data_IF_982641775798
#
_entry.id   IF_982641775798
#
_cell.length_a   1.000
_cell.length_b   1.000
_cell.length_c   1.000
_cell.angle_alpha   90.00
_cell.angle_beta   90.00
_cell.angle_gamma   90.00
#
_symmetry.space_group_name_H-M   'P 1'
#
loop_
_entity.id
_entity.type
_entity.pdbx_description
1 polymer ?
#
# COMPACT_ATOMS: atom_id res chain seq x y z
N UNK A 1 -16.73 -2.66 18.64
CA UNK A 1 -16.59 -3.63 17.96
C UNK A 1 -14.89 -4.36 17.76
N UNK A 2 -14.46 -3.00 17.44
CA UNK A 2 -12.66 -3.80 17.34
C UNK A 2 -11.93 -3.94 18.61
N UNK A 3 -12.19 -4.01 19.75
CA UNK A 3 -12.00 -4.26 21.23
C UNK A 3 -12.40 -5.82 21.59
N UNK A 4 -13.30 -6.43 20.62
CA UNK A 4 -13.81 -7.61 21.15
C UNK A 4 -12.83 -8.39 20.22
N UNK A 5 -12.58 -8.22 18.89
CA UNK A 5 -11.26 -9.05 17.81
C UNK A 5 -10.36 -8.92 18.61
N UNK A 6 -9.60 -7.84 18.99
CA UNK A 6 -8.21 -7.99 19.34
C UNK A 6 -8.14 -8.66 20.76
N UNK A 7 -9.41 -8.79 21.68
CA UNK A 7 -9.68 -9.50 22.86
C UNK A 7 -9.59 -11.13 22.45
N UNK A 8 -10.47 -11.89 21.30
CA UNK A 8 -10.28 -13.07 20.44
C UNK A 8 -9.05 -13.55 20.18
N UNK A 9 -8.71 -12.37 19.71
CA UNK A 9 -7.14 -12.72 19.26
C UNK A 9 -6.07 -13.27 20.37
N UNK A 10 -6.11 -12.26 21.62
CA UNK A 10 -4.98 -12.07 22.75
C UNK A 10 -5.58 -13.67 23.24
N UNK A 11 -6.87 -14.34 23.35
CA UNK A 11 -7.06 -15.85 23.83
C UNK A 11 -7.18 -16.49 23.22
N UNK A 12 -7.19 -16.41 21.87
CA UNK A 12 -6.65 -17.82 21.03
C UNK A 12 -5.55 -17.69 20.72
N UNK A 13 -4.83 -17.02 20.40
CA UNK A 13 -3.06 -16.87 20.71
C UNK A 13 -2.63 -17.58 22.08
N UNK A 14 -3.07 -16.77 23.06
CA UNK A 14 -2.37 -17.62 24.46
C UNK A 14 -2.53 -18.91 24.99
N UNK A 15 -3.99 -19.37 24.05
CA UNK A 15 -4.60 -20.23 24.25
C UNK A 15 -4.02 -21.83 23.22
N UNK A 16 -3.39 -20.85 22.25
CA UNK A 16 -2.52 -21.56 21.20
C UNK A 16 -1.11 -21.86 21.53
N UNK A 17 -0.62 -20.54 22.47
CA UNK A 17 0.83 -20.47 22.89
C UNK A 17 0.61 -21.32 24.03
N UNK A 18 -0.27 -21.31 24.84
CA UNK A 18 -0.30 -22.55 26.18
C UNK A 18 0.04 -23.61 25.46
N UNK A 19 -0.55 -23.98 24.34
CA UNK A 19 -0.91 -25.29 23.94
C UNK A 19 0.31 -25.92 23.33
N UNK A 20 1.41 -25.11 23.27
CA UNK A 20 3.39 -25.54 22.72
C UNK A 20 3.65 -25.98 23.55
N UNK A 21 4.13 -27.26 23.02
CA UNK A 21 5.42 -28.08 24.71
C UNK A 21 6.32 -27.04 24.98
N UNK A 22 6.63 -27.43 25.98
CA UNK A 22 7.83 -26.39 26.56
C UNK A 22 9.20 -25.94 26.31
N UNK A 23 9.34 -26.74 25.33
CA UNK A 23 11.09 -26.86 24.25
C UNK A 23 10.70 -25.88 23.21
N UNK A 24 9.11 -25.94 22.32
CA UNK A 24 9.26 -25.14 21.43
C UNK A 24 9.01 -23.57 21.98
N UNK A 25 8.23 -23.07 22.76
CA UNK A 25 7.95 -22.41 23.51
C UNK A 25 9.34 -21.78 24.35
N UNK A 26 10.12 -22.15 24.94
CA UNK A 26 11.54 -21.69 25.58
C UNK A 26 12.71 -21.34 24.17
N UNK A 27 12.45 -22.38 22.50
CA UNK A 27 12.78 -21.95 21.25
C UNK A 27 12.86 -20.42 20.96
N UNK A 28 11.06 -20.18 20.84
CA UNK A 28 10.47 -18.96 20.89
C UNK A 28 11.25 -17.78 21.49
N UNK A 29 10.94 -17.69 23.06
CA UNK A 29 11.54 -17.05 23.80
C UNK A 29 12.71 -16.48 23.84
N UNK A 30 13.66 -17.53 23.39
CA UNK A 30 15.00 -17.41 22.70
C UNK A 30 15.28 -16.84 21.02
N UNK A 31 14.50 -17.35 20.43
CA UNK A 31 14.49 -16.79 19.31
C UNK A 31 13.87 -15.66 19.20
N UNK A 32 12.76 -15.36 19.76
CA UNK A 32 12.11 -13.55 19.08
C UNK A 32 12.80 -12.47 19.91
N UNK A 33 13.92 -12.54 20.52
CA UNK A 33 14.95 -11.50 21.23
C UNK A 33 15.94 -11.67 20.11
N UNK A 34 16.52 -13.08 19.74
CA UNK A 34 17.36 -12.82 18.97
C UNK A 34 17.11 -12.25 17.51
N UNK A 35 15.72 -12.21 17.25
CA UNK A 35 15.05 -12.04 15.90
C UNK A 35 15.42 -10.99 15.72
N UNK A 36 14.85 -10.03 16.55
CA UNK A 36 14.49 -8.58 17.20
C UNK A 36 15.49 -7.91 17.45
N UNK A 37 16.50 -8.53 18.18
CA UNK A 37 18.31 -8.13 18.06
C UNK A 37 18.58 -7.87 16.69
N UNK A 38 18.19 -8.63 16.04
CA UNK A 38 18.92 -8.87 14.40
C UNK A 38 18.01 -7.80 13.58
N UNK A 39 17.02 -7.35 13.65
CA UNK A 39 16.11 -6.74 13.10
C UNK A 39 16.18 -5.22 12.92
N UNK A 40 17.03 -4.73 12.40
CA UNK A 40 17.18 -3.38 12.20
C UNK A 40 16.48 -2.29 11.30
N UNK A 41 15.53 -1.24 12.19
CA UNK A 41 14.68 -1.15 11.82
C UNK A 41 15.48 -0.06 10.29
N UNK A 42 14.64 -0.36 9.08
CA UNK A 42 15.35 1.14 8.22
C UNK A 42 13.70 2.08 7.92
N UNK A 43 14.18 3.23 7.91
CA UNK A 43 13.58 4.20 7.93
C UNK A 43 13.82 4.79 6.75
N UNK A 44 12.74 4.78 5.40
CA UNK A 44 12.94 5.61 3.98
C UNK A 44 11.99 6.90 4.09
N UNK A 45 11.19 7.14 5.35
CA UNK A 45 10.47 8.90 4.96
C UNK A 45 9.71 8.99 3.92
N UNK A 46 8.67 8.09 4.21
CA UNK A 46 7.27 8.08 3.07
C UNK A 46 6.05 8.12 4.12
N UNK A 47 6.13 8.20 5.50
CA UNK A 47 5.25 8.35 6.22
C UNK A 47 5.01 9.39 7.69
N UNK A 48 3.91 9.50 7.91
CA UNK A 48 4.02 9.84 9.70
C UNK A 48 3.98 8.84 10.51
N UNK A 49 3.09 7.59 10.34
CA UNK A 49 2.66 6.52 10.39
C UNK A 49 4.54 5.28 10.87
N UNK A 50 5.32 5.41 9.19
CA UNK A 50 6.26 5.40 9.20
C UNK A 50 7.58 5.64 10.40
N UNK A 51 7.38 6.95 10.24
CA UNK A 51 8.14 8.30 11.47
C UNK A 51 8.02 7.55 12.65
N UNK A 52 6.34 7.26 13.29
CA UNK A 52 5.92 6.87 14.51
C UNK A 52 6.27 5.40 14.72
N UNK A 53 6.29 4.17 14.49
CA UNK A 53 7.13 3.41 14.18
C UNK A 53 8.67 3.32 14.36
N UNK A 54 9.80 3.72 13.27
CA UNK A 54 10.94 4.34 13.25
C UNK A 54 11.16 4.80 15.17
N UNK A 55 10.74 5.65 15.58
CA UNK A 55 10.85 6.31 16.96
C UNK A 55 10.68 5.10 18.21
N UNK A 56 9.93 4.47 17.55
CA UNK A 56 9.36 3.57 18.88
C UNK A 56 10.42 2.00 18.81
N UNK A 57 10.43 1.79 17.66
CA UNK A 57 11.69 0.91 17.29
C UNK A 57 13.02 1.15 17.90
N UNK A 58 13.51 2.52 17.38
CA UNK A 58 14.77 3.02 18.01
C UNK A 58 14.22 2.91 19.30
N UNK A 59 13.72 3.41 20.34
CA UNK A 59 13.52 3.27 21.56
C UNK A 59 13.82 2.30 22.29
N UNK A 60 12.87 1.04 21.71
CA UNK A 60 12.93 -0.85 22.49
C UNK A 60 14.03 -0.67 22.28
N UNK A 61 14.82 -0.72 21.19
CA UNK A 61 16.04 -1.08 21.09
C UNK A 61 17.25 -0.46 21.76
N UNK A 62 16.99 0.83 22.50
CA UNK A 62 17.86 1.18 23.12
C UNK A 62 17.43 1.03 24.66
N UNK A 63 16.40 0.60 25.03
CA UNK A 63 15.90 -0.21 26.26
C UNK A 63 16.34 -1.79 26.73
N UNK A 64 16.32 -2.41 24.75
CA UNK A 64 16.91 -3.92 24.89
C UNK A 64 18.53 -3.74 25.08
N UNK A 65 19.05 -2.69 24.99
CA UNK A 65 20.71 -2.64 25.20
C UNK A 65 21.29 -1.60 26.37
N UNK A 66 20.35 -1.78 27.13
CA UNK A 66 19.87 -0.56 27.87
C UNK A 66 20.79 0.96 28.49
N UNK A 67 20.75 1.07 26.97
CA UNK A 67 21.12 2.49 26.64
C UNK A 67 20.33 3.43 26.36
N UNK A 68 19.12 3.38 27.15
CA UNK A 68 18.11 4.43 27.26
C UNK A 68 18.42 6.00 27.63
N UNK A 69 19.29 5.94 28.33
CA UNK A 69 19.92 7.14 28.52
C UNK A 69 21.00 7.86 27.75
N UNK A 70 21.52 7.36 26.89
CA UNK A 70 22.99 7.27 26.15
C UNK A 70 22.62 7.57 24.97
N UNK A 71 22.11 9.34 24.95
CA UNK A 71 22.16 10.03 23.72
C UNK A 71 23.09 9.68 22.60
N UNK A 72 24.07 9.86 22.58
CA UNK A 72 25.30 9.54 21.71
C UNK A 72 25.07 8.38 20.69
N UNK A 73 24.68 6.93 21.79
CA UNK A 73 24.49 5.59 21.32
C UNK A 73 22.96 5.77 20.21
N UNK A 74 21.84 6.24 20.81
CA UNK A 74 20.77 6.17 20.53
C UNK A 74 20.61 7.25 19.43
N UNK A 75 22.01 8.05 18.99
CA UNK A 75 21.77 9.33 17.46
C UNK A 75 22.08 8.01 16.39
N UNK A 76 23.70 7.42 16.94
CA UNK A 76 24.07 6.86 16.09
C UNK A 76 23.94 5.75 15.56
N UNK A 77 22.82 5.25 16.42
CA UNK A 77 22.12 4.06 16.60
C UNK A 77 21.07 4.33 15.41
N UNK A 78 20.24 5.30 15.40
CA UNK A 78 19.45 5.94 14.96
C UNK A 78 19.43 6.45 13.11
N UNK A 79 20.61 7.31 12.99
CA UNK A 79 21.41 7.19 12.05
C UNK A 79 21.42 6.30 10.69
N UNK A 80 22.01 5.81 11.75
CA UNK A 80 22.34 4.06 11.13
C UNK A 80 21.76 3.43 10.29
N UNK A 81 19.75 3.75 10.63
CA UNK A 81 18.99 2.89 10.18
C UNK A 81 17.89 3.76 9.20
N UNK A 82 18.47 5.16 9.19
CA UNK A 82 17.87 5.67 7.61
C UNK A 82 18.37 5.54 6.33
N UNK A 83 17.58 5.18 5.51
CA UNK A 83 17.46 5.05 3.87
C UNK A 83 17.20 6.22 3.63
N UNK A 84 17.24 6.07 2.33
CA UNK A 84 16.72 7.16 1.29
C UNK A 84 16.24 8.30 1.24
N UNK A 85 15.45 9.20 1.56
CA UNK A 85 14.55 10.49 1.27
C UNK A 85 15.26 11.11 2.91
N UNK A 86 14.77 9.90 4.04
CA UNK A 86 14.79 9.93 5.30
C UNK A 86 16.51 10.50 5.57
N UNK A 87 17.72 9.57 5.29
CA UNK A 87 18.83 10.04 4.35
C UNK A 87 19.30 11.07 4.65
N UNK A 88 18.49 11.31 3.17
CA UNK A 88 19.00 12.53 2.67
C UNK A 88 18.55 14.44 3.27
N UNK A 89 17.38 14.35 4.13
CA UNK A 89 16.35 14.50 5.06
C UNK A 89 17.43 14.95 6.31
N UNK A 90 17.83 13.78 6.91
CA UNK A 90 18.91 14.42 8.34
C UNK A 90 20.11 15.17 7.96
N UNK A 91 20.83 14.60 6.49
CA UNK A 91 21.85 15.41 6.28
C UNK A 91 22.24 17.06 6.01
N UNK A 92 20.52 17.64 5.71
CA UNK A 92 20.68 18.93 6.11
C UNK A 92 20.06 19.53 7.29
N UNK A 93 19.83 18.54 8.38
CA UNK A 93 19.73 19.10 9.69
C UNK A 93 21.14 20.24 10.14
N UNK A 94 20.68 20.74 11.24
CA UNK A 94 21.59 21.36 11.70
C UNK A 94 22.97 20.18 12.60
N UNK A 95 23.98 20.64 13.58
CA UNK A 95 24.50 19.41 14.18
C UNK A 95 24.26 19.13 15.16
N UNK A 96 23.32 20.37 16.19
CA UNK A 96 22.40 19.79 17.04
C UNK A 96 21.45 19.34 17.41
N UNK A 97 21.05 19.46 16.13
CA UNK A 97 19.80 18.49 16.21
C UNK A 97 20.06 17.50 15.62
N UNK A 98 21.07 16.80 15.16
CA UNK A 98 21.63 15.75 14.63
C UNK A 98 22.47 15.32 15.49
N UNK A 99 22.80 16.02 16.58
CA UNK A 99 23.39 15.11 17.86
C UNK A 99 22.48 14.88 19.10
N UNK A 100 21.41 15.05 18.74
CA UNK A 100 20.30 14.89 20.03
C UNK A 100 18.92 14.45 19.56
N UNK A 101 18.83 12.82 20.06
CA UNK A 101 17.82 12.40 19.46
C UNK A 101 16.38 13.11 20.52
N UNK A 102 16.22 13.94 21.21
CA UNK A 102 15.27 14.03 21.49
C UNK A 102 14.87 15.45 20.46
N UNK A 103 15.82 15.90 20.12
CA UNK A 103 15.57 17.11 19.50
C UNK A 103 15.23 16.61 17.29
N UNK A 104 15.99 15.41 17.15
CA UNK A 104 15.94 14.15 16.04
C UNK A 104 14.28 13.47 16.09
N UNK A 105 14.26 13.52 17.43
CA UNK A 105 12.44 13.13 17.91
C UNK A 105 11.43 14.10 16.68
N UNK A 106 12.03 15.23 17.31
CA UNK A 106 10.49 16.52 17.29
C UNK A 106 10.52 16.79 15.70
N UNK A 107 12.13 16.82 15.27
CA UNK A 107 12.32 17.44 13.64
C UNK A 107 11.51 16.16 12.73
N UNK A 108 11.87 14.73 13.40
CA UNK A 108 11.20 13.66 12.45
C UNK A 108 9.49 13.91 12.35
N UNK A 109 9.01 14.15 13.67
CA UNK A 109 7.51 13.94 13.51
C UNK A 109 7.13 15.10 13.17
N UNK A 110 7.85 16.69 12.82
CA UNK A 110 7.48 17.92 12.56
C UNK A 110 7.63 17.39 10.91
N UNK A 111 8.73 17.03 10.43
CA UNK A 111 8.71 16.68 9.06
C UNK A 111 7.82 15.94 8.61
N UNK A 112 7.09 14.73 9.20
CA UNK A 112 6.76 13.41 8.69
C UNK A 112 5.42 13.89 9.97
N UNK A 113 4.47 14.34 9.43
CA UNK A 113 3.16 14.56 10.43
C UNK A 113 2.38 13.02 9.81
N UNK A 114 1.42 13.04 10.82
CA UNK A 114 0.89 11.65 10.74
C UNK A 114 -0.67 12.43 10.11
N UNK A 115 -1.18 12.00 8.93
CA UNK A 115 -2.51 12.88 8.53
C UNK A 115 -3.77 12.78 9.81
N UNK A 116 -4.35 13.29 9.55
CA UNK A 116 -5.53 13.29 10.68
C UNK A 116 -5.11 14.66 12.10
N UNK A 117 -4.12 14.78 11.93
CA UNK A 117 -3.72 15.75 13.12
C UNK A 117 -3.87 17.70 12.93
N UNK A 118 -5.23 17.65 12.51
CA UNK A 118 -4.99 19.33 13.10
C UNK A 118 -4.99 19.44 14.41
N UNK A 119 -4.23 20.44 14.28
CA UNK A 119 -3.41 20.52 16.02
C UNK A 119 -2.11 21.53 15.82
N UNK A 120 -2.07 22.71 16.49
CA UNK A 120 -2.55 24.47 16.50
C UNK A 120 -0.88 24.64 15.57
N UNK A 121 -1.30 25.48 14.91
CA UNK A 121 -0.75 26.58 14.13
C UNK A 121 0.45 27.40 14.97
N UNK A 122 1.46 27.32 15.03
CA UNK A 122 2.21 27.94 16.15
C UNK A 122 3.56 28.65 15.34
N UNK A 123 4.01 30.01 15.21
CA UNK A 123 4.81 31.05 14.64
C UNK A 123 5.42 30.98 13.68
N UNK A 124 4.84 30.70 12.02
CA UNK A 124 5.94 31.66 11.34
C UNK A 124 5.87 32.77 11.73
N UNK A 125 7.16 33.44 11.93
CA UNK A 125 7.95 34.57 11.24
C UNK A 125 6.93 35.33 10.43
N UNK A 126 6.72 36.06 10.29
CA UNK A 126 6.10 37.16 8.95
C UNK A 126 7.53 37.68 8.22
N UNK A 127 7.96 36.90 7.19
CA UNK A 127 9.52 37.57 5.93
C UNK A 127 8.55 37.95 5.03
N UNK A 128 8.95 39.09 4.29
CA UNK A 128 8.09 39.69 3.96
C UNK A 128 8.63 38.93 2.19
N UNK A 129 7.46 39.00 1.22
CA UNK A 129 7.37 38.61 -0.16
C UNK A 129 8.29 39.32 -0.98
N UNK A 130 9.11 37.86 -1.97
CA UNK A 130 9.87 38.38 -2.82
C UNK A 130 9.72 36.96 -3.67
N UNK A 131 9.47 37.17 -4.96
CA UNK A 131 9.04 36.62 -6.06
C UNK A 131 10.31 35.66 -6.26
N UNK A 132 9.68 33.97 -6.94
CA UNK A 132 10.31 33.79 -8.13
C UNK A 132 8.91 31.83 -7.56
N UNK A 133 8.04 31.96 -8.29
CA UNK A 133 7.03 30.93 -8.27
C UNK A 133 7.80 30.05 -10.07
N UNK A 134 8.92 29.72 -9.34
CA UNK A 134 9.16 28.53 -10.60
C UNK A 134 8.08 27.24 -10.41
N UNK A 135 8.07 26.80 -11.91
CA UNK A 135 6.71 25.96 -12.19
C UNK A 135 6.03 24.77 -11.15
N UNK A 136 4.91 24.26 -10.83
CA UNK A 136 4.07 23.59 -10.23
C UNK A 136 4.78 22.35 -10.64
N UNK A 137 5.45 21.73 -9.66
CA UNK A 137 5.48 19.99 -9.45
C UNK A 137 4.10 19.68 -10.24
N UNK A 138 4.70 18.01 -11.15
CA UNK A 138 3.30 17.73 -11.50
C UNK A 138 2.06 17.06 -10.31
N UNK A 139 1.36 17.94 -10.61
CA UNK A 139 0.45 17.45 -9.80
C UNK A 139 0.13 16.02 -9.74
N UNK A 140 0.24 14.75 -9.38
CA UNK A 140 0.22 13.34 -9.97
C UNK A 140 -1.55 13.25 -9.78
N UNK A 141 -2.33 13.21 -11.44
CA UNK A 141 -3.35 13.30 -11.65
C UNK A 141 -4.15 11.76 -10.95
N UNK A 142 -4.67 12.05 -9.67
CA UNK A 142 -5.49 10.68 -8.96
C UNK A 142 -6.66 10.19 -9.71
N UNK A 143 -7.06 11.10 -11.63
CA UNK A 143 -7.86 9.96 -11.98
C UNK A 143 -6.54 9.15 -12.93
N UNK A 144 -7.38 8.51 -14.02
CA UNK A 144 -6.51 7.30 -14.48
C UNK A 144 -7.27 6.20 -15.19
N UNK A 145 -6.58 5.72 -16.03
CA UNK A 145 -7.22 4.25 -16.70
C UNK A 145 -6.20 3.16 -16.42
N UNK A 146 -6.80 1.78 -16.10
CA UNK A 146 -6.22 0.59 -16.05
C UNK A 146 -5.84 0.19 -17.08
N UNK A 147 -4.50 0.29 -17.36
CA UNK A 147 -4.29 -0.20 -19.03
C UNK A 147 -3.06 -1.66 -18.66
N UNK A 148 -3.43 -2.55 -19.48
CA UNK A 148 -3.12 -3.48 -19.56
C UNK A 148 -2.11 -3.90 -20.95
N UNK A 149 -0.65 -4.32 -20.50
CA UNK A 149 0.53 -4.66 -21.51
C UNK A 149 0.33 -6.42 -22.13
N UNK A 150 0.59 -6.48 -23.24
CA UNK A 150 0.22 -8.08 -23.90
C UNK A 150 1.63 -8.36 -24.60
N UNK A 151 2.27 -9.17 -24.15
CA UNK A 151 3.72 -9.58 -25.08
C UNK A 151 3.42 -10.13 -26.53
N UNK A 152 2.36 -9.84 -26.90
CA UNK A 152 1.81 -10.29 -28.30
C UNK A 152 1.40 -9.36 -29.27
N UNK A 153 0.73 -7.68 -28.22
CA UNK A 153 -0.11 -7.15 -28.83
C UNK A 153 0.94 -5.76 -29.18
N UNK A 154 0.78 -4.94 -30.07
CA UNK A 154 1.96 -3.38 -30.12
C UNK A 154 0.55 -2.32 -29.17
N UNK A 155 -0.85 -2.77 -29.77
CA UNK A 155 -1.97 -1.91 -28.71
C UNK A 155 -2.12 -2.21 -27.44
N UNK A 156 -2.11 -1.32 -26.95
CA UNK A 156 -2.22 -1.06 -25.40
C UNK A 156 -4.00 -1.80 -25.12
N UNK A 157 -4.10 -2.96 -23.97
CA UNK A 157 -5.80 -2.74 -23.68
C UNK A 157 -6.17 -2.10 -22.50
N UNK A 158 -6.92 -1.75 -22.68
CA UNK A 158 -7.92 -1.09 -20.99
C UNK A 158 -9.08 -1.63 -20.82
N UNK A 159 -9.46 -1.21 -19.39
CA UNK A 159 -10.54 -2.25 -19.33
C UNK A 159 -12.10 -0.87 -19.56
N UNK A 160 -12.78 -1.86 -19.79
CA UNK A 160 -13.92 -1.18 -20.34
C UNK A 160 -15.30 -0.24 -19.24
N UNK A 161 -15.77 0.46 -19.82
CA UNK A 161 -17.10 1.17 -19.09
C UNK A 161 -17.96 -0.09 -19.57
N UNK A 162 -18.46 0.04 -20.70
CA UNK A 162 -19.58 -1.50 -21.37
C UNK A 162 -19.27 -2.42 -20.41
N UNK A 163 -20.76 -3.01 -19.94
CA UNK A 163 -20.61 -4.06 -19.39
C UNK A 163 -21.48 -4.84 -20.93
N UNK A 164 -20.57 -6.36 -21.40
CA UNK A 164 -21.25 -7.31 -22.35
C UNK A 164 -22.77 -8.01 -21.67
N UNK A 165 -23.18 -8.40 -22.25
CA UNK A 165 -24.62 -9.22 -21.90
C UNK A 165 -24.23 -10.26 -20.65
N UNK A 166 -22.87 -10.91 -20.12
CA UNK A 166 -22.55 -11.67 -18.87
C UNK A 166 -21.86 -11.20 -18.01
N UNK A 167 -22.44 -9.27 -17.94
CA UNK A 167 -22.42 -8.46 -16.86
C UNK A 167 -20.65 -8.34 -15.98
N UNK A 168 -19.94 -8.82 -17.21
CA UNK A 168 -18.76 -8.90 -16.84
C UNK A 168 -17.77 -7.80 -17.39
N UNK A 169 -16.51 -7.18 -16.71
CA UNK A 169 -15.60 -6.33 -16.97
C UNK A 169 -14.69 -6.51 -17.87
N UNK A 170 -15.34 -6.25 -19.49
CA UNK A 170 -14.15 -6.97 -20.62
C UNK A 170 -13.02 -5.78 -20.52
N UNK A 171 -12.15 -6.29 -21.55
CA UNK A 171 -11.13 -5.29 -22.23
C UNK A 171 -11.93 -4.61 -23.35
N UNK A 172 -10.93 -3.26 -23.65
CA UNK A 172 -11.29 -2.71 -25.08
C UNK A 172 -9.69 -1.76 -25.87
N UNK A 173 -9.67 -1.66 -26.33
CA UNK A 173 -8.94 -1.08 -27.14
C UNK A 173 -9.19 0.47 -27.53
N UNK A 174 -10.30 0.79 -27.10
CA UNK A 174 -11.03 1.91 -27.66
C UNK A 174 -10.25 2.67 -26.59
N UNK A 175 -10.36 3.82 -26.29
CA UNK A 175 -9.93 5.05 -25.36
C UNK A 175 -11.13 5.55 -24.37
N UNK A 176 -12.42 5.90 -25.84
CA UNK A 176 -13.35 6.76 -25.20
C UNK A 176 -14.46 5.20 -24.36
N UNK A 177 -14.25 4.33 -24.57
CA UNK A 177 -14.75 3.55 -24.06
C UNK A 177 -13.80 2.72 -22.51
N UNK A 178 -12.78 3.68 -22.84
CA UNK A 178 -11.66 2.86 -21.45
C UNK A 178 -12.69 3.45 -19.80
N UNK A 179 -12.37 2.81 -18.86
CA UNK A 179 -13.07 3.21 -17.72
C UNK A 179 -12.00 4.06 -17.01
N UNK A 180 -12.78 5.36 -16.37
CA UNK A 180 -11.87 6.33 -15.85
C UNK A 180 -12.21 5.72 -14.21
N UNK A 181 -10.92 6.02 -13.62
CA UNK A 181 -10.78 5.19 -11.89
C UNK A 181 -10.43 6.66 -11.82
N UNK A 182 -10.69 7.20 -10.15
CA UNK A 182 -9.87 7.40 -9.33
C UNK A 182 -9.60 7.30 -8.22
N UNK A 183 -8.31 7.20 -7.66
CA UNK A 183 -7.71 6.37 -6.54
C UNK A 183 -7.94 7.32 -5.22
N UNK A 184 -8.27 7.49 -4.14
CA UNK A 184 -7.59 7.41 -2.94
C UNK A 184 -7.59 6.41 -2.05
N UNK A 185 -6.49 6.81 -1.19
CA UNK A 185 -5.18 6.68 -0.10
C UNK A 185 -6.34 6.34 0.86
N UNK A 186 -6.13 5.11 1.63
CA UNK A 186 -6.49 5.05 2.42
C UNK A 186 -5.34 4.67 3.69
N UNK A 187 -5.68 4.75 5.09
CA UNK A 187 -4.56 5.16 5.80
C UNK A 187 -4.23 3.71 6.02
N UNK A 188 -4.26 2.64 5.49
CA UNK A 188 -3.32 1.12 5.44
C UNK A 188 -2.44 0.93 4.60
N UNK A 189 -2.38 2.23 3.88
CA UNK A 189 -1.47 2.48 2.27
C UNK A 189 -2.48 1.39 1.25
N UNK A 190 -3.17 1.34 1.08
CA UNK A 190 -4.30 0.13 0.26
C UNK A 190 -4.63 1.53 -0.43
N UNK A 191 -5.00 1.91 -1.68
CA UNK A 191 -6.15 2.49 -1.99
C UNK A 191 -7.43 1.79 -2.68
N UNK A 192 -8.64 3.25 -2.76
CA UNK A 192 -9.81 2.36 -3.05
C UNK A 192 -9.72 3.15 -4.33
N UNK A 193 -10.54 2.42 -5.60
CA UNK A 193 -10.67 2.77 -6.88
C UNK A 193 -12.32 2.61 -6.80
N UNK A 194 -12.17 4.30 -7.42
CA UNK A 194 -13.44 4.66 -7.42
C UNK A 194 -14.04 5.00 -9.23
N UNK A 195 -15.12 4.71 -9.22
CA UNK A 195 -15.79 4.95 -10.61
C UNK A 195 -16.14 6.58 -10.80
N UNK A 196 -15.97 7.21 -10.79
CA UNK A 196 -16.40 8.63 -11.12
C UNK A 196 -17.65 8.93 -12.09
N UNK A 197 -18.81 9.80 -12.41
CA UNK A 197 -19.36 10.26 -13.28
C UNK A 197 -20.76 8.80 -13.15
N UNK A 198 -21.16 7.44 -12.65
CA UNK A 198 -22.37 6.76 -13.18
C UNK A 198 -21.67 6.31 -14.65
N UNK A 199 -20.12 6.09 -14.98
CA UNK A 199 -19.84 5.49 -15.67
C UNK A 199 -20.34 3.95 -16.47
N UNK A 200 -20.66 3.25 -15.29
CA UNK A 200 -21.32 2.16 -15.02
C UNK A 200 -22.98 2.55 -14.01
N UNK A 201 -23.79 2.60 -15.00
CA UNK A 201 -25.09 2.78 -13.71
C UNK A 201 -25.16 1.61 -12.85
N UNK A 202 -25.22 2.21 -11.61
CA UNK A 202 -25.70 1.23 -10.26
C UNK A 202 -24.91 0.77 -9.90
N UNK A 203 -22.95 0.99 -10.05
CA UNK A 203 -21.12 1.24 -9.38
C UNK A 203 -20.89 2.09 -9.64
N UNK A 204 -20.34 1.76 -8.39
CA UNK A 204 -19.71 3.51 -8.21
C UNK A 204 -18.28 3.07 -7.14
N UNK A 205 -18.00 1.72 -7.33
CA UNK A 205 -16.38 1.45 -6.99
C UNK A 205 -15.65 0.03 -8.04
N UNK A 206 -14.46 0.31 -8.15
CA UNK A 206 -14.03 -0.80 -8.66
C UNK A 206 -13.36 -2.19 -7.73
N UNK A 207 -13.65 -3.34 -8.05
CA UNK A 207 -13.51 -4.04 -6.42
C UNK A 207 -12.82 -5.71 -6.98
N UNK A 208 -12.95 -6.30 -6.24
CA UNK A 208 -11.95 -7.80 -6.82
C UNK A 208 -12.80 -9.12 -6.50
N UNK A 209 -13.37 -9.89 -7.08
CA UNK A 209 -14.17 -11.36 -6.50
C UNK A 209 -12.96 -12.21 -6.73
N UNK A 210 -12.96 -12.86 -5.29
CA UNK A 210 -12.16 -14.38 -5.85
C UNK A 210 -13.21 -15.17 -6.37
N UNK A 211 -12.44 -16.65 -7.22
CA UNK A 211 -13.78 -17.77 -7.53
C UNK A 211 -12.27 -18.83 -7.39
N UNK A 212 -13.27 -19.57 -6.01
CA UNK A 212 -12.43 -20.65 -5.80
C UNK A 212 -13.27 -22.38 -6.40
N UNK A 213 -14.30 -21.60 -7.72
CA UNK A 213 -15.05 -22.82 -8.20
C UNK A 213 -15.07 -22.97 -9.60
N UNK A 214 -14.34 -23.44 -10.35
CA UNK A 214 -14.42 -23.43 -11.98
C UNK A 214 -14.09 -25.26 -11.45
N UNK A 215 -15.52 -26.38 -11.35
CA UNK A 215 -15.84 -27.44 -10.95
C UNK A 215 -14.52 -28.24 -12.07
N UNK A 216 -13.74 -27.44 -13.62
CA UNK A 216 -13.14 -28.15 -14.39
C UNK A 216 -12.16 -27.52 -14.47
N UNK A 217 -11.42 -26.48 -14.10
CA UNK A 217 -10.17 -26.03 -14.07
C UNK A 217 -9.54 -25.74 -12.51
N UNK A 218 -8.65 -26.29 -12.26
CA UNK A 218 -8.30 -25.84 -11.16
C UNK A 218 -7.01 -24.44 -10.40
N UNK A 219 -7.70 -23.53 -11.43
CA UNK A 219 -7.31 -22.35 -11.11
C UNK A 219 -8.35 -21.35 -10.57
N UNK A 220 -7.46 -20.76 -9.38
CA UNK A 220 -7.69 -19.98 -8.75
C UNK A 220 -7.43 -18.73 -9.32
N UNK A 221 -8.64 -17.71 -9.44
CA UNK A 221 -8.38 -16.56 -9.88
C UNK A 221 -9.30 -15.68 -9.05
N UNK A 222 -8.77 -14.12 -9.09
CA UNK A 222 -9.49 -12.90 -8.44
C UNK A 222 -9.90 -12.40 -10.04
N UNK A 223 -11.31 -11.86 -10.34
CA UNK A 223 -11.68 -10.85 -11.12
C UNK A 223 -12.16 -9.82 -10.62
N UNK A 224 -11.52 -8.64 -11.73
CA UNK A 224 -12.43 -7.56 -11.69
C UNK A 224 -13.59 -7.63 -11.13
N UNK A 225 -14.27 -6.55 -10.86
CA UNK A 225 -15.83 -6.50 -11.02
C UNK A 225 -16.53 -4.72 -10.66
N UNK A 226 -17.20 -4.16 -11.02
CA UNK A 226 -18.02 -3.57 -10.31
C UNK A 226 -18.80 -3.19 -9.40
N UNK A 227 -18.63 -2.20 -8.37
CA UNK A 227 -19.31 -2.57 -7.20
C UNK A 227 -19.77 -1.32 -6.81
N UNK A 228 -21.18 -1.84 -5.98
CA UNK A 228 -22.43 -0.78 -5.75
C UNK A 228 -21.69 -0.23 -4.12
N UNK A 229 -21.27 0.61 -3.74
CA UNK A 229 -20.71 0.62 -2.47
C UNK A 229 -22.13 0.30 -1.31
N UNK A 230 -22.95 0.70 -1.71
CA UNK A 230 -23.91 0.56 -0.66
C UNK A 230 -24.90 -0.54 -0.67
N UNK A 231 -24.54 -1.45 -1.65
CA UNK A 231 -24.99 -2.81 -1.26
C UNK A 231 -24.31 -3.92 -1.22
N UNK A 232 -23.24 -3.66 -1.63
CA UNK A 232 -21.88 -4.54 -1.75
C UNK A 232 -22.53 -5.54 -3.11
N UNK A 233 -23.34 -5.08 -4.03
CA UNK A 233 -23.84 -5.52 -4.67
C UNK A 233 -22.47 -5.58 -6.41
N UNK A 234 -22.36 -6.92 -6.84
CA UNK A 234 -21.42 -6.74 -7.99
C UNK A 234 -21.82 -7.06 -9.05
N UNK A 235 -21.49 -6.25 -9.52
CA UNK A 235 -21.66 -6.96 -11.64
C UNK A 235 -21.41 -8.07 -12.21
N UNK A 236 -20.45 -8.58 -11.25
CA UNK A 236 -20.00 -10.07 -11.79
C UNK A 236 -21.20 -11.24 -11.03
N UNK A 237 -21.69 -11.99 -11.64
CA UNK A 237 -22.65 -13.02 -11.37
C UNK A 237 -22.07 -14.39 -10.49
N UNK A 238 -21.21 -14.79 -11.63
CA UNK A 238 -20.36 -16.32 -11.73
C UNK A 238 -19.81 -16.32 -10.82
N UNK A 239 -18.60 -15.18 -10.18
CA UNK A 239 -18.06 -15.53 -9.18
C UNK A 239 -18.40 -15.80 -7.79
N UNK A 240 -18.56 -16.71 -7.20
CA UNK A 240 -18.52 -17.05 -5.74
C UNK A 240 -17.06 -16.63 -4.84
N UNK A 241 -16.98 -15.98 -3.41
CA UNK A 241 -15.77 -15.71 -2.84
C UNK A 241 -15.91 -14.51 -2.31
N UNK A 242 -15.17 -14.48 -1.71
CA UNK A 242 -14.74 -12.86 -0.85
C UNK A 242 -14.00 -11.77 -1.72
N UNK A 243 -15.45 -10.86 -1.34
CA UNK A 243 -15.06 -9.11 -2.25
C UNK A 243 -14.11 -8.14 -1.69
N UNK A 244 -12.81 -7.80 -2.68
CA UNK A 244 -12.11 -6.96 -1.98
C UNK A 244 -12.52 -5.56 -2.58
N UNK A 245 -12.10 -4.68 -2.19
CA UNK A 245 -12.65 -3.34 -2.60
C UNK A 245 -11.24 -1.91 -2.11
N UNK A 246 -10.52 -2.53 -1.38
CA UNK A 246 -9.66 -1.61 -0.87
C UNK A 246 -8.17 -2.67 -0.84
N UNK A 247 -7.57 -2.61 -2.06
CA UNK A 247 -6.81 -3.62 -2.04
C UNK A 247 -5.52 -3.38 -3.07
N UNK A 248 -5.59 -2.38 -3.70
CA UNK A 248 -4.84 -1.98 -4.61
C UNK A 248 -3.82 -1.24 -4.16
N UNK A 249 -2.61 -1.35 -4.41
CA UNK A 249 -1.20 -0.64 -4.66
C UNK A 249 -0.69 -0.52 -5.74
N UNK A 250 -0.97 1.47 -5.71
CA UNK A 250 0.03 1.77 -6.81
C UNK A 250 1.06 2.62 -6.45
N UNK A 251 1.96 2.69 -7.65
CA UNK A 251 3.02 2.63 -7.04
C UNK A 251 3.51 3.74 -8.06
N UNK A 252 4.46 5.05 -8.22
CA UNK A 252 5.46 5.07 -9.67
C UNK A 252 6.15 4.04 -9.97
N UNK A 253 5.83 4.12 -11.38
CA UNK A 253 7.16 3.24 -11.88
C UNK A 253 8.40 3.39 -12.17
N UNK A 254 9.42 3.07 -11.59
CA UNK A 254 10.80 3.50 -11.21
C UNK A 254 11.75 4.01 -12.95
N UNK A 255 11.75 5.22 -13.45
CA UNK A 255 12.33 5.28 -14.23
C UNK A 255 11.33 5.58 -15.55
N UNK A 256 10.06 5.54 -15.47
CA UNK A 256 9.03 5.79 -16.92
C UNK A 256 8.81 7.30 -16.61
N UNK A 257 9.40 8.21 -17.34
CA UNK A 257 8.90 9.58 -17.68
C UNK A 257 7.54 10.13 -18.39
N UNK A 258 6.84 8.67 -18.28
CA UNK A 258 5.64 9.13 -19.10
C UNK A 258 4.64 9.40 -17.54
N UNK A 259 5.10 8.82 -16.12
CA UNK A 259 3.72 9.18 -15.43
C UNK A 259 2.73 8.07 -14.74
N UNK A 260 3.01 6.97 -16.11
CA UNK A 260 2.31 5.66 -15.54
C UNK A 260 2.82 4.87 -14.33
N UNK A 261 1.99 4.80 -13.62
CA UNK A 261 2.22 4.09 -12.22
C UNK A 261 2.04 2.23 -12.64
N UNK A 262 2.65 1.76 -11.80
CA UNK A 262 2.37 0.27 -12.00
C UNK A 262 1.23 -0.44 -10.78
N UNK A 263 0.17 -1.10 -10.89
CA UNK A 263 -0.74 -1.86 -9.92
C UNK A 263 -0.80 -2.94 -9.30
N UNK A 264 -0.43 -3.08 -8.21
CA UNK A 264 -0.42 -4.39 -7.26
C UNK A 264 -1.36 -4.82 -6.86
N UNK A 265 -2.16 -6.07 -6.52
CA UNK A 265 -3.45 -6.56 -5.63
C UNK A 265 -2.42 -7.30 -4.69
N UNK A 266 -2.55 -7.01 -3.36
CA UNK A 266 -2.69 -7.34 -2.35
C UNK A 266 -3.79 -8.45 -1.62
N UNK A 267 -3.04 -9.69 -1.62
CA UNK A 267 -3.92 -10.66 -0.32
C UNK A 267 -3.16 -11.00 0.36
N UNK A 268 -2.52 -10.36 1.52
CA UNK A 268 -1.63 -10.83 2.54
C UNK A 268 -0.31 -10.16 2.13
N UNK A 269 0.46 -11.01 2.03
CA UNK A 269 2.09 -11.47 1.62
C UNK A 269 1.84 -11.85 -0.03
N UNK A 270 1.17 -12.20 -1.09
CA UNK A 270 0.92 -12.75 -1.79
C UNK A 270 0.80 -12.01 -3.13
N UNK A 271 2.43 -11.25 -4.21
CA UNK A 271 1.71 -10.46 -5.13
C UNK A 271 0.88 -11.31 -6.18
N UNK A 272 0.02 -10.70 -6.63
CA UNK A 272 -0.76 -11.75 -7.67
C UNK A 272 -0.81 -11.12 -9.29
N UNK A 273 -0.43 -11.83 -10.22
CA UNK A 273 -0.26 -11.31 -11.24
C UNK A 273 -1.74 -11.51 -12.49
N UNK A 274 -1.63 -10.69 -12.93
CA UNK A 274 -3.04 -10.35 -14.13
C UNK A 274 -2.28 -10.69 -15.30
N UNK A 275 -4.13 -11.42 -15.36
CA UNK A 275 -4.53 -12.37 -16.68
C UNK A 275 -5.51 -11.91 -17.90
N UNK A 276 -4.51 -11.66 -19.04
CA UNK A 276 -5.76 -11.05 -20.38
C UNK A 276 -5.90 -11.88 -20.91
N UNK A 277 -8.15 -12.24 -20.73
CA UNK A 277 -8.50 -13.29 -22.45
C UNK A 277 -9.74 -12.82 -22.40
N UNK A 278 -11.06 -13.56 -22.50
CA UNK A 278 -12.08 -13.11 -22.15
C UNK A 278 -12.79 -12.13 -21.22
N UNK A 279 -12.10 -12.10 -20.29
CA UNK A 279 -12.00 -11.50 -18.93
C UNK A 279 -10.86 -11.27 -18.31
N UNK A 280 -10.78 -10.09 -17.49
CA UNK A 280 -9.79 -9.74 -16.99
C UNK A 280 -9.34 -10.03 -14.84
N UNK A 281 -8.27 -10.87 -15.07
CA UNK A 281 -8.56 -11.76 -13.72
C UNK A 281 -6.66 -11.78 -13.38
N UNK A 282 -6.89 -12.32 -11.77
CA UNK A 282 -5.75 -12.16 -11.57
C UNK A 282 -4.84 -13.92 -10.97
N UNK A 283 -3.64 -14.10 -10.82
CA UNK A 283 -3.57 -15.68 -10.47
C UNK A 283 -2.07 -15.69 -9.41
N UNK A 284 -1.77 -16.54 -8.78
CA UNK A 284 -0.58 -17.04 -8.53
C UNK A 284 0.25 -17.60 -9.28
N UNK A 285 1.61 -16.65 -9.51
CA UNK A 285 2.70 -16.69 -10.63
C UNK A 285 2.74 -18.25 -10.32
N UNK A 286 2.81 -19.42 -9.83
CA UNK A 286 3.28 -20.66 -9.58
C UNK A 286 2.47 -21.45 -10.52
N UNK A 287 0.72 -21.05 -10.70
CA UNK A 287 -0.14 -21.70 -11.37
C UNK A 287 -0.01 -21.42 -12.60
N UNK A 288 0.93 -20.78 -13.49
CA UNK A 288 0.90 -20.28 -15.00
C UNK A 288 2.08 -19.47 -15.00
N UNK A 289 2.89 -20.19 -16.37
CA UNK A 289 4.51 -19.36 -16.91
C UNK A 289 3.98 -18.83 -17.77
N UNK A 290 3.46 -19.04 -19.04
CA UNK A 290 3.84 -18.50 -20.28
C UNK A 290 3.46 -17.17 -20.89
N UNK A 291 2.88 -16.07 -20.11
CA UNK A 291 3.06 -14.66 -20.43
C UNK A 291 2.59 -13.44 -19.33
N UNK A 292 3.57 -13.01 -18.65
CA UNK A 292 3.91 -11.82 -18.01
C UNK A 292 2.79 -10.74 -18.59
N UNK A 293 1.60 -10.58 -18.46
CA UNK A 293 0.71 -9.37 -18.35
C UNK A 293 1.01 -8.14 -17.38
N UNK A 294 1.53 -6.85 -17.88
CA UNK A 294 1.42 -6.20 -16.86
C UNK A 294 0.29 -5.31 -16.79
N UNK A 295 0.10 -4.79 -15.67
CA UNK A 295 -1.20 -4.05 -15.14
C UNK A 295 -0.63 -2.61 -14.99
N UNK A 296 -1.06 -1.49 -15.36
CA UNK A 296 -0.46 0.14 -15.46
C UNK A 296 -1.78 0.64 -15.08
N UNK A 297 -1.52 2.04 -14.14
CA UNK A 297 -1.94 2.79 -14.01
C UNK A 297 -1.85 4.46 -14.97
N UNK A 298 -2.69 4.59 -15.82
CA UNK A 298 -2.31 5.43 -17.33
C UNK A 298 -2.93 6.56 -16.79
N UNK A 299 -2.45 7.87 -15.94
CA UNK A 299 -3.17 9.15 -15.69
C UNK A 299 -4.07 10.03 -17.06
N UNK A 300 -5.27 10.63 -16.60
CA UNK A 300 -6.12 11.18 -17.44
C UNK A 300 -5.90 12.27 -17.07
#
# INVERSE_FOLDING_TARGET
>A
MADLAATCMMNDALRWWGSLDKEVRGSWELLLPAMLSKYRPVFHGGSGEEAEKFIRAVRDKAIDEGKRKDNEWIVMYAESCLAGEALRWYTHLDSDTQENWKKLQQALLIQYPRAGTDGPALNLIPTPPAAALLAPAPKMSRRGRIRFSKSSSSAPGYLSKSLPSNNRLAPTSSLSNALELEWSTSSDGLHTLSIPGSQIPGYDLLGLKWSSHDLLNSNKFLAFCAVDSRTNSTNISGCSGTLLTSNWKISAADGASSGIMTIFVGDGTEILYPKWGTLVCFSAKTAHSSYPAECFFDPV
#
